data_IF_605296091431
#
_entry.id   IF_605296091431
#
_cell.length_a   1.000
_cell.length_b   1.000
_cell.length_c   1.000
_cell.angle_alpha   90.00
_cell.angle_beta   90.00
_cell.angle_gamma   90.00
#
_symmetry.space_group_name_H-M   'P 1'
#
loop_
_entity.id
_entity.type
_entity.pdbx_description
1 polymer ?
#
# COMPACT_ATOMS: atom_id res chain seq x y z
N UNK A 1 -12.46 -11.90 56.02
CA UNK A 1 -11.82 -12.81 54.47
C UNK A 1 -12.62 -12.96 53.80
N UNK A 2 -14.17 -13.48 53.40
CA UNK A 2 -14.84 -12.68 52.30
C UNK A 2 -14.94 -11.69 51.83
N UNK A 3 -15.63 -10.20 52.89
CA UNK A 3 -15.25 -9.04 52.79
C UNK A 3 -13.96 -8.86 51.61
N UNK A 4 -13.08 -8.90 51.69
CA UNK A 4 -11.72 -8.57 51.82
C UNK A 4 -11.34 -9.47 50.48
N UNK A 5 -11.85 -10.31 50.15
CA UNK A 5 -11.93 -10.71 48.63
C UNK A 5 -12.83 -10.10 47.46
N UNK A 6 -14.35 -9.48 48.11
CA UNK A 6 -15.43 -9.18 47.44
C UNK A 6 -14.29 -7.52 47.11
N UNK A 7 -13.81 -7.04 47.75
CA UNK A 7 -13.50 -5.70 47.95
C UNK A 7 -12.36 -5.82 46.57
N UNK A 8 -11.13 -6.76 46.19
CA UNK A 8 -10.44 -7.27 45.75
C UNK A 8 -10.74 -7.60 44.12
N UNK A 9 -11.68 -7.90 44.08
CA UNK A 9 -12.47 -8.11 42.52
C UNK A 9 -12.91 -6.82 42.39
N UNK A 10 -14.20 -6.26 43.31
CA UNK A 10 -14.51 -4.90 42.66
C UNK A 10 -13.55 -3.33 42.28
N UNK A 11 -12.70 -3.65 42.70
CA UNK A 11 -11.12 -3.39 42.58
C UNK A 11 -10.61 -3.82 41.14
N UNK A 12 -10.43 -4.91 40.92
CA UNK A 12 -9.97 -5.66 39.87
C UNK A 12 -10.66 -5.21 38.87
N UNK A 13 -12.42 -5.55 38.96
CA UNK A 13 -13.41 -5.15 37.78
C UNK A 13 -13.50 -3.33 37.22
N UNK A 14 -13.22 -2.70 38.48
CA UNK A 14 -13.12 -1.47 38.11
C UNK A 14 -12.17 -0.89 37.44
N UNK A 15 -11.00 -1.59 37.56
CA UNK A 15 -9.67 -1.35 36.63
C UNK A 15 -9.68 -1.89 34.92
N UNK A 16 -10.07 -3.35 35.61
CA UNK A 16 -10.25 -3.62 33.93
C UNK A 16 -11.28 -2.75 33.26
N UNK A 17 -12.75 -2.04 33.78
CA UNK A 17 -13.48 -1.69 33.13
C UNK A 17 -13.29 -0.15 33.00
N UNK A 18 -12.38 0.37 33.39
CA UNK A 18 -11.43 1.61 33.14
C UNK A 18 -10.60 1.70 32.12
N UNK A 19 -9.69 0.40 32.01
CA UNK A 19 -8.99 -0.07 30.22
C UNK A 19 -9.85 -0.16 29.23
N UNK A 20 -11.03 -1.07 29.54
CA UNK A 20 -11.73 -0.74 28.68
C UNK A 20 -12.34 0.49 27.92
N UNK A 21 -12.76 1.25 28.96
CA UNK A 21 -13.36 2.31 28.23
C UNK A 21 -12.44 2.90 27.66
N UNK A 22 -11.15 3.47 28.05
CA UNK A 22 -10.40 4.06 27.47
C UNK A 22 -9.84 3.34 26.26
N UNK A 23 -9.79 1.90 26.12
CA UNK A 23 -9.71 1.64 24.99
C UNK A 23 -10.39 2.04 24.07
N UNK A 24 -11.61 1.57 24.35
CA UNK A 24 -12.66 1.68 23.01
C UNK A 24 -12.55 3.60 22.93
N UNK A 25 -12.88 4.58 24.32
CA UNK A 25 -12.12 5.63 23.06
C UNK A 25 -11.40 6.10 22.38
N UNK A 26 -9.98 5.40 22.68
CA UNK A 26 -9.00 5.30 21.56
C UNK A 26 -9.44 4.96 20.56
N UNK A 27 -9.94 3.87 20.20
CA UNK A 27 -10.66 3.03 19.25
C UNK A 27 -11.12 4.00 18.53
N UNK A 28 -12.22 4.53 18.34
CA UNK A 28 -13.39 5.41 18.61
C UNK A 28 -12.99 6.73 17.87
N UNK A 29 -12.15 7.37 18.86
CA UNK A 29 -11.32 8.71 17.97
C UNK A 29 -10.37 8.00 16.99
N UNK A 30 -9.37 6.65 16.79
CA UNK A 30 -8.79 6.92 15.58
C UNK A 30 -9.64 6.83 14.23
N UNK A 31 -10.72 6.01 14.19
CA UNK A 31 -12.28 5.76 13.32
C UNK A 31 -12.21 7.13 13.32
N UNK A 32 -12.69 7.57 13.60
CA UNK A 32 -13.00 9.16 13.65
C UNK A 32 -12.35 9.81 12.51
N UNK A 33 -11.20 9.81 13.33
CA UNK A 33 -10.03 10.60 11.98
C UNK A 33 -9.46 9.86 11.00
N UNK A 34 -9.88 8.68 10.92
CA UNK A 34 -9.48 8.13 9.45
C UNK A 34 -10.76 8.15 8.73
N UNK A 35 -12.27 8.29 9.40
CA UNK A 35 -13.21 8.82 8.45
C UNK A 35 -13.18 10.28 8.13
N UNK A 36 -12.65 11.26 8.61
CA UNK A 36 -12.15 12.60 8.40
C UNK A 36 -11.30 12.76 7.39
N UNK A 37 -9.83 11.97 7.11
CA UNK A 37 -8.80 11.80 6.38
C UNK A 37 -9.29 11.24 4.90
N UNK A 38 -9.88 9.96 5.36
CA UNK A 38 -10.86 9.78 3.87
C UNK A 38 -11.30 10.21 3.22
N UNK A 39 -12.35 11.53 3.97
CA UNK A 39 -13.21 12.00 3.48
C UNK A 39 -12.37 13.29 2.67
N UNK A 40 -11.45 14.09 3.57
CA UNK A 40 -11.05 15.27 3.07
C UNK A 40 -10.22 14.65 1.67
N UNK A 41 -9.49 13.69 1.58
CA UNK A 41 -9.13 12.51 0.31
C UNK A 41 -10.23 12.82 -0.60
N UNK A 42 -11.30 12.25 -0.41
CA UNK A 42 -12.21 12.45 -1.23
C UNK A 42 -13.01 14.11 -2.37
N UNK A 43 -12.37 14.98 -1.42
CA UNK A 43 -12.70 16.20 -1.36
C UNK A 43 -12.00 16.76 -2.36
N UNK A 44 -10.40 16.12 -1.57
CA UNK A 44 -9.24 16.97 -2.75
C UNK A 44 -9.32 16.30 -4.35
N UNK A 45 -9.47 14.86 -4.07
CA UNK A 45 -9.68 14.29 -5.58
C UNK A 45 -10.95 14.75 -6.62
N UNK A 46 -11.52 15.31 -5.84
CA UNK A 46 -12.86 16.16 -6.85
C UNK A 46 -12.27 17.42 -7.17
N UNK A 47 -11.30 18.19 -6.39
CA UNK A 47 -10.82 19.59 -6.80
C UNK A 47 -9.17 19.38 -7.12
N UNK A 48 -8.09 19.90 -6.36
CA UNK A 48 -6.99 19.83 -6.14
C UNK A 48 -6.73 18.79 -7.44
N UNK A 49 -7.01 17.15 -6.85
CA UNK A 49 -6.54 16.21 -7.35
C UNK A 49 -6.48 15.70 -8.83
N UNK A 50 -7.73 16.84 -9.60
CA UNK A 50 -7.95 16.60 -11.04
C UNK A 50 -7.10 17.61 -11.49
N UNK A 51 -6.71 18.31 -11.17
CA UNK A 51 -5.57 19.93 -11.46
C UNK A 51 -4.54 19.26 -11.83
N UNK A 52 -4.06 18.57 -10.13
CA UNK A 52 -2.80 17.93 -10.49
C UNK A 52 -2.58 16.72 -11.40
N UNK A 53 -3.59 15.77 -11.37
CA UNK A 53 -3.61 15.18 -12.62
C UNK A 53 -3.32 15.54 -14.28
N UNK A 54 -4.19 16.14 -14.19
CA UNK A 54 -4.00 17.19 -15.55
C UNK A 54 -2.68 18.00 -15.43
N UNK A 55 -2.14 18.68 -14.73
CA UNK A 55 -0.49 18.86 -14.89
C UNK A 55 0.28 18.12 -15.24
N UNK A 56 -0.06 16.99 -14.43
CA UNK A 56 0.33 15.53 -14.78
C UNK A 56 0.76 15.32 -16.22
N UNK A 57 -0.58 14.86 -16.63
CA UNK A 57 -0.59 14.61 -18.44
C UNK A 57 -0.09 15.38 -19.14
N UNK A 58 -0.23 16.72 -18.64
CA UNK A 58 0.17 18.03 -20.05
C UNK A 58 1.51 18.48 -19.65
N UNK A 59 2.40 17.57 -18.82
CA UNK A 59 3.67 17.75 -18.60
C UNK A 59 4.27 17.79 -19.73
N UNK A 60 4.91 18.97 -19.94
CA UNK A 60 6.20 19.06 -21.52
C UNK A 60 7.42 19.82 -20.98
N UNK A 61 8.12 19.37 -22.17
CA UNK A 61 10.00 20.12 -21.58
C UNK A 61 9.66 21.73 -21.45
N UNK A 62 8.70 22.43 -21.67
CA UNK A 62 8.33 24.01 -21.95
C UNK A 62 8.00 24.29 -20.49
N UNK A 63 7.25 23.49 -19.87
CA UNK A 63 6.53 23.67 -18.57
C UNK A 63 7.31 22.95 -17.20
N UNK A 64 8.00 22.25 -17.66
CA UNK A 64 9.08 21.10 -16.71
C UNK A 64 9.87 21.98 -15.77
N UNK A 65 9.72 21.74 -14.33
CA UNK A 65 10.31 22.17 -13.10
C UNK A 65 10.54 20.90 -12.17
N UNK A 66 12.00 20.51 -12.13
CA UNK A 66 11.93 19.35 -11.29
C UNK A 66 11.48 19.33 -10.05
N UNK A 67 11.94 20.56 -9.49
CA UNK A 67 11.26 20.70 -7.39
C UNK A 67 9.89 20.59 -7.72
N UNK A 68 9.26 21.23 -8.80
CA UNK A 68 7.75 21.20 -8.78
C UNK A 68 6.98 19.56 -8.73
N UNK A 69 7.92 18.82 -9.64
CA UNK A 69 7.55 17.88 -9.90
C UNK A 69 8.03 16.61 -9.02
N UNK A 70 9.07 16.86 -8.33
CA UNK A 70 9.50 16.09 -6.98
C UNK A 70 8.31 16.08 -5.71
N UNK A 71 8.21 17.26 -5.43
CA UNK A 71 7.14 17.91 -4.48
C UNK A 71 6.22 16.83 -4.48
N UNK A 72 5.73 17.14 -6.03
CA UNK A 72 3.95 16.56 -6.12
C UNK A 72 4.04 15.20 -6.21
N UNK A 73 4.69 14.43 -6.67
CA UNK A 73 5.50 12.90 -6.48
C UNK A 73 5.68 12.87 -5.02
N UNK A 74 6.46 13.82 -4.14
CA UNK A 74 6.38 13.04 -2.43
C UNK A 74 4.79 13.79 -1.71
N UNK A 75 4.89 14.34 -2.42
CA UNK A 75 3.19 14.90 -1.89
C UNK A 75 2.14 13.50 -1.93
N UNK A 76 2.25 12.75 -3.31
CA UNK A 76 1.09 12.02 -3.77
C UNK A 76 1.61 10.69 -3.09
N UNK A 77 3.02 10.45 -2.62
CA UNK A 77 3.05 9.31 -1.75
C UNK A 77 3.05 9.08 -0.39
N UNK A 78 3.15 10.20 0.23
CA UNK A 78 2.71 10.81 1.70
C UNK A 78 1.41 10.65 1.63
N UNK A 79 0.41 11.05 0.76
CA UNK A 79 -1.29 11.15 0.93
C UNK A 79 -1.82 9.55 0.55
N UNK A 80 -1.07 8.91 -0.30
CA UNK A 80 -1.28 7.19 -0.84
C UNK A 80 -1.06 6.34 0.53
N UNK A 81 0.38 6.78 1.44
CA UNK A 81 1.13 6.00 3.05
C UNK A 81 0.01 6.67 3.49
N UNK A 82 -0.81 8.01 3.85
CA UNK A 82 -1.43 7.54 5.14
C UNK A 82 -2.73 7.21 4.79
N UNK A 83 -3.15 6.83 3.43
CA UNK A 83 -4.41 6.75 3.23
C UNK A 83 -4.51 5.33 3.27
N UNK A 84 -3.61 4.41 3.32
CA UNK A 84 -3.53 2.93 3.35
C UNK A 84 -3.42 2.90 5.06
N UNK A 85 -3.02 3.57 5.95
CA UNK A 85 -3.11 3.00 7.41
C UNK A 85 -5.13 3.79 7.31
N UNK A 86 -5.95 4.72 7.17
CA UNK A 86 -6.56 5.34 7.55
C UNK A 86 -7.84 4.35 6.82
N UNK A 87 -7.41 3.81 5.68
CA UNK A 87 -8.23 2.50 5.30
C UNK A 87 -7.91 0.87 6.28
N UNK A 88 -6.63 0.96 6.59
CA UNK A 88 -6.52 -0.02 7.38
C UNK A 88 -7.33 -0.72 8.83
N UNK A 89 -7.48 0.98 9.58
CA UNK A 89 -8.04 0.99 10.32
C UNK A 89 -9.81 1.05 10.17
N UNK A 90 -10.20 1.22 9.17
CA UNK A 90 -11.78 1.35 8.79
C UNK A 90 -11.67 -0.11 8.60
N UNK A 91 -10.92 -1.06 7.96
CA UNK A 91 -11.32 -2.04 7.37
C UNK A 91 -10.86 -3.27 8.23
N UNK A 92 -10.27 -3.00 9.10
CA UNK A 92 -10.07 -4.10 10.06
C UNK A 92 -10.69 -3.90 11.56
N UNK A 93 -10.61 -2.77 12.01
CA UNK A 93 -11.56 -2.01 13.38
C UNK A 93 -12.93 -1.66 13.54
N UNK A 94 -13.32 -1.31 12.05
CA UNK A 94 -14.43 -0.79 11.84
C UNK A 94 -15.55 -1.76 11.28
N UNK A 95 -16.81 -1.88 11.77
CA UNK A 95 -17.68 -3.12 11.05
C UNK A 95 -19.08 -1.98 10.70
N UNK A 96 -18.77 -0.91 9.93
CA UNK A 96 -19.95 0.29 9.99
C UNK A 96 -19.98 -0.13 8.29
N UNK A 97 -21.16 -0.34 7.43
CA UNK A 97 -21.37 -0.11 5.99
C UNK A 97 -20.44 0.73 5.54
N UNK A 98 -21.25 2.29 6.10
CA UNK A 98 -20.22 3.39 5.64
C UNK A 98 -19.15 3.72 5.36
N UNK A 99 -18.05 2.82 6.58
CA UNK A 99 -16.64 2.96 6.58
C UNK A 99 -16.29 1.79 5.40
N UNK A 100 -16.96 1.00 5.08
CA UNK A 100 -17.08 -0.02 3.69
C UNK A 100 -17.01 0.67 2.54
N UNK A 101 -17.75 1.92 2.46
CA UNK A 101 -18.25 2.20 1.40
C UNK A 101 -16.98 3.66 1.19
N UNK A 102 -16.71 3.98 2.25
CA UNK A 102 -15.99 5.33 2.36
C UNK A 102 -14.29 4.58 1.94
N UNK A 103 -13.57 3.44 2.47
CA UNK A 103 -12.31 2.77 2.42
C UNK A 103 -12.72 2.75 1.04
N UNK A 104 -13.64 1.66 0.12
CA UNK A 104 -13.49 1.38 -1.46
C UNK A 104 -13.51 2.19 -2.01
N UNK A 105 -14.04 3.81 -1.96
CA UNK A 105 -13.78 5.04 -2.52
C UNK A 105 -12.26 5.66 -2.56
N UNK A 106 -12.22 5.50 -1.24
CA UNK A 106 -10.43 6.06 -1.37
C UNK A 106 -9.60 4.92 -1.79
N UNK A 107 -9.54 3.74 -1.69
CA UNK A 107 -8.57 2.91 -2.17
C UNK A 107 -8.66 3.10 -4.09
N UNK A 108 -10.32 3.29 -4.17
CA UNK A 108 -10.07 4.11 -5.96
C UNK A 108 -9.51 5.23 -6.20
N UNK A 109 -9.63 6.54 -5.39
CA UNK A 109 -8.92 7.56 -5.44
C UNK A 109 -7.12 6.96 -5.46
N UNK A 110 -7.07 6.71 -4.53
CA UNK A 110 -5.24 6.33 -4.32
C UNK A 110 -4.97 5.68 -5.83
N UNK A 111 -5.75 4.87 -6.42
CA UNK A 111 -5.18 3.53 -7.03
C UNK A 111 -5.64 4.82 -9.03
N UNK A 112 -6.60 5.28 -8.49
CA UNK A 112 -6.93 6.30 -9.79
C UNK A 112 -6.33 7.94 -10.19
N UNK A 113 -5.70 8.39 -9.49
CA UNK A 113 -5.49 9.29 -9.01
C UNK A 113 -4.12 9.88 -8.62
N UNK A 114 -3.68 9.60 -7.13
CA UNK A 114 -2.54 9.98 -6.50
C UNK A 114 -1.68 8.82 -7.52
N UNK A 115 -1.64 7.59 -7.61
CA UNK A 115 -0.83 6.80 -8.11
C UNK A 115 -0.87 7.05 -9.92
N UNK A 116 -1.97 7.26 -10.62
CA UNK A 116 -2.06 8.26 -11.99
C UNK A 116 -0.41 9.43 -12.23
N UNK A 117 -1.34 10.62 -11.46
CA UNK A 117 -0.40 11.74 -11.46
C UNK A 117 1.02 11.22 -11.16
N UNK A 118 1.61 10.49 -10.41
CA UNK A 118 2.90 10.06 -9.96
C UNK A 118 3.61 9.63 -11.53
N UNK A 119 2.51 8.45 -11.80
CA UNK A 119 3.45 7.57 -13.06
C UNK A 119 3.35 8.65 -14.46
N UNK A 120 2.80 9.34 -14.68
CA UNK A 120 2.39 10.40 -15.87
C UNK A 120 3.87 11.30 -15.68
N UNK A 121 3.48 12.11 -14.38
CA UNK A 121 4.84 12.33 -13.97
C UNK A 121 6.25 11.73 -14.31
N UNK A 122 6.34 10.99 -13.51
CA UNK A 122 7.71 10.29 -13.99
C UNK A 122 8.16 9.59 -15.29
N UNK A 123 6.88 9.14 -16.52
CA UNK A 123 7.06 8.68 -17.38
C UNK A 123 7.24 9.99 -18.68
N UNK A 124 6.52 11.38 -18.32
CA UNK A 124 6.56 12.63 -19.32
C UNK A 124 8.22 13.05 -18.39
N UNK A 125 8.88 12.91 -17.13
CA UNK A 125 9.93 13.60 -16.83
C UNK A 125 10.83 12.67 -17.49
N UNK A 126 10.90 11.42 -17.79
CA UNK A 126 12.03 10.55 -17.94
C UNK A 126 12.23 10.93 -19.48
N UNK A 127 11.00 11.60 -20.67
CA UNK A 127 11.22 11.50 -21.71
C UNK A 127 11.92 12.89 -22.37
N UNK A 128 11.44 13.66 -21.45
CA UNK A 128 11.98 15.27 -21.28
C UNK A 128 13.37 15.48 -20.88
N UNK A 129 13.91 14.75 -20.24
CA UNK A 129 15.45 14.48 -19.06
C UNK A 129 16.28 13.78 -19.79
N UNK A 130 15.97 12.73 -20.54
CA UNK A 130 16.87 11.24 -20.70
C UNK A 130 17.00 10.77 -19.57
N UNK A 131 16.67 10.72 -18.60
CA UNK A 131 17.36 10.18 -18.02
C UNK A 131 17.20 8.39 -17.65
N UNK A 132 18.23 7.62 -17.17
CA UNK A 132 17.60 6.25 -17.42
C UNK A 132 16.88 5.82 -16.03
N UNK A 133 16.40 6.88 -15.09
CA UNK A 133 15.96 6.70 -13.90
C UNK A 133 14.81 7.82 -13.13
N UNK A 134 14.30 7.10 -12.50
CA UNK A 134 12.49 7.63 -12.45
C UNK A 134 13.04 8.44 -10.94
N UNK A 135 13.66 8.10 -9.74
CA UNK A 135 14.09 8.62 -8.85
C UNK A 135 15.34 8.33 -8.28
N UNK A 136 16.09 7.97 -8.96
CA UNK A 136 18.13 7.89 -8.29
C UNK A 136 18.48 8.95 -8.80
N UNK A 137 18.24 9.89 -9.55
CA UNK A 137 18.55 11.22 -10.14
C UNK A 137 18.20 12.16 -9.15
N UNK A 138 17.35 12.19 -8.21
CA UNK A 138 16.83 12.65 -6.97
C UNK A 138 16.64 12.37 -5.57
N UNK A 139 17.98 12.94 -4.66
CA UNK A 139 18.53 12.20 -3.43
C UNK A 139 17.39 12.21 -2.60
N UNK A 140 16.06 13.33 -2.30
CA UNK A 140 14.98 13.71 -1.63
C UNK A 140 13.63 12.65 -2.02
N UNK A 141 13.41 12.85 -3.57
CA UNK A 141 12.80 11.79 -3.87
C UNK A 141 13.20 10.44 -3.86
N UNK A 142 14.22 9.44 -3.97
CA UNK A 142 14.53 8.92 -4.13
C UNK A 142 14.54 8.06 -2.31
N UNK A 143 14.78 8.83 -1.54
CA UNK A 143 14.90 8.20 0.06
C UNK A 143 13.38 8.09 0.52
N UNK A 144 12.35 9.06 -0.02
CA UNK A 144 11.31 9.30 0.48
C UNK A 144 10.37 7.75 -0.38
N UNK A 145 10.78 7.50 -1.15
CA UNK A 145 10.46 6.50 -2.15
C UNK A 145 10.73 5.08 -1.43
N UNK A 146 12.06 5.25 -0.75
CA UNK A 146 12.47 3.63 -0.17
C UNK A 146 11.66 3.61 1.06
N UNK A 147 11.22 5.06 1.52
CA UNK A 147 10.83 5.04 3.24
C UNK A 147 9.14 4.12 2.62
N UNK A 148 8.56 4.76 1.46
CA UNK A 148 7.26 4.44 0.91
C UNK A 148 7.11 2.84 0.97
N UNK A 149 8.42 2.65 -0.09
CA UNK A 149 8.21 1.11 0.07
C UNK A 149 8.48 -0.12 1.04
N UNK A 150 9.79 0.61 1.81
CA UNK A 150 9.63 -0.23 2.87
C UNK A 150 8.38 -0.03 4.00
N UNK A 151 7.59 0.77 3.73
CA UNK A 151 6.56 0.81 4.81
C UNK A 151 5.40 0.15 3.92
N UNK A 152 5.36 -0.27 2.69
CA UNK A 152 4.34 -1.24 2.02
C UNK A 152 4.76 -2.38 2.21
N UNK A 153 6.05 -2.56 2.19
CA UNK A 153 6.44 -4.59 2.13
C UNK A 153 6.31 -4.57 4.14
N UNK A 154 6.37 -3.72 5.07
CA UNK A 154 5.73 -4.05 6.51
C UNK A 154 4.55 -4.25 6.30
N UNK A 155 3.41 -3.26 5.79
CA UNK A 155 2.26 -3.60 5.71
C UNK A 155 1.96 -4.81 5.15
N UNK A 156 2.33 -5.25 3.95
CA UNK A 156 1.96 -7.19 3.36
C UNK A 156 2.53 -7.83 4.36
N UNK A 157 3.78 -7.67 4.94
CA UNK A 157 4.40 -9.01 5.82
C UNK A 157 3.38 -9.11 6.75
N UNK A 158 3.19 -7.83 7.83
CA UNK A 158 2.61 -8.21 8.66
C UNK A 158 1.04 -8.15 8.97
N UNK A 159 0.41 -7.52 7.96
CA UNK A 159 -1.19 -7.22 8.02
C UNK A 159 -1.57 -8.39 6.90
N UNK A 160 -0.56 -9.19 6.07
CA UNK A 160 -1.38 -10.21 5.17
C UNK A 160 -0.27 -11.61 4.86
N UNK A 161 0.89 -11.74 4.73
CA UNK A 161 1.88 -12.67 4.73
C UNK A 161 1.66 -13.21 6.18
N UNK A 162 2.07 -12.25 7.13
CA UNK A 162 2.16 -13.06 8.56
C UNK A 162 0.31 -13.86 9.51
N UNK A 163 -0.52 -13.12 8.37
CA UNK A 163 -1.75 -13.86 9.71
C UNK A 163 -2.22 -14.86 9.18
N UNK A 164 -3.75 -15.56 9.78
CA UNK A 164 -4.12 -16.67 9.47
C UNK A 164 -4.91 -16.69 7.92
N UNK A 165 -5.32 -17.03 6.97
CA UNK A 165 -6.25 -17.36 6.36
C UNK A 165 -7.89 -17.07 6.95
N UNK A 166 -8.28 -17.62 8.21
CA UNK A 166 -9.22 -17.33 8.82
C UNK A 166 -9.70 -15.95 9.35
N UNK A 167 -8.60 -15.44 9.54
CA UNK A 167 -8.50 -13.93 10.12
C UNK A 167 -9.25 -12.72 9.42
N UNK A 168 -9.53 -12.67 7.83
CA UNK A 168 -9.68 -12.22 6.98
C UNK A 168 -11.22 -11.87 6.87
N UNK A 169 -12.07 -10.66 6.81
CA UNK A 169 -12.67 -9.86 5.90
C UNK A 169 -12.76 -10.15 4.27
N UNK A 170 -13.92 -10.41 3.81
CA UNK A 170 -13.86 -10.27 2.65
C UNK A 170 -13.63 -8.97 2.13
N UNK A 171 -14.01 -7.88 2.90
CA UNK A 171 -13.96 -6.41 2.65
C UNK A 171 -12.30 -6.10 2.94
N UNK A 172 -11.62 -6.63 3.94
CA UNK A 172 -10.50 -6.25 4.09
C UNK A 172 -9.67 -6.86 3.00
N UNK A 173 -10.10 -7.85 2.59
CA UNK A 173 -9.57 -8.39 1.24
C UNK A 173 -9.37 -7.80 0.20
N UNK A 174 -10.70 -7.64 -0.69
CA UNK A 174 -10.99 -6.91 -1.64
C UNK A 174 -10.55 -5.41 -2.11
N UNK A 175 -10.73 -4.31 -0.94
CA UNK A 175 -10.08 -3.03 -0.67
C UNK A 175 -8.53 -3.29 0.14
N UNK A 176 -7.96 -2.97 1.24
CA UNK A 176 -6.81 -3.03 1.99
C UNK A 176 -5.71 -3.65 1.22
N UNK A 177 -6.20 -5.44 1.39
CA UNK A 177 -4.87 -6.19 0.76
C UNK A 177 -4.71 -6.46 -0.54
N UNK A 178 -6.22 -5.90 -1.41
CA UNK A 178 -5.71 -5.48 -2.93
C UNK A 178 -5.28 -4.24 -3.22
N UNK A 179 -5.49 -3.33 -2.42
CA UNK A 179 -4.72 -1.77 -2.88
C UNK A 179 -3.26 -2.46 -2.68
N UNK A 180 -2.56 -2.54 -0.97
CA UNK A 180 -1.36 -3.37 -1.01
C UNK A 180 -0.66 -4.09 -2.14
N UNK A 181 -1.30 -4.99 -2.82
CA UNK A 181 -0.81 -5.58 -3.62
C UNK A 181 -0.07 -4.81 -4.90
N UNK A 182 -1.49 -4.13 -5.46
CA UNK A 182 -1.70 -3.64 -7.01
C UNK A 182 -0.40 -2.16 -6.02
N UNK A 183 -0.14 -1.84 -5.28
CA UNK A 183 0.83 -0.26 -5.06
C UNK A 183 2.24 -1.74 -5.26
N UNK A 184 2.49 -2.25 -4.62
CA UNK A 184 3.79 -3.05 -4.41
C UNK A 184 3.90 -3.57 -5.74
N UNK A 185 3.35 -4.02 -6.32
CA UNK A 185 3.97 -4.35 -7.83
C UNK A 185 3.56 -2.89 -8.88
N UNK A 186 3.25 -2.29 -8.55
CA UNK A 186 3.27 -1.46 -9.17
C UNK A 186 4.77 -0.53 -9.01
N UNK A 187 4.81 -0.12 -7.66
CA UNK A 187 6.16 0.45 -7.26
C UNK A 187 7.36 -0.30 -7.17
N UNK A 188 7.37 -1.52 -6.52
CA UNK A 188 8.31 -1.89 -5.92
C UNK A 188 8.96 -2.65 -7.64
N UNK A 189 7.90 -4.00 -8.12
CA UNK A 189 8.80 -4.82 -9.23
C UNK A 189 8.55 -3.59 -10.10
N UNK A 190 8.02 -2.58 -10.88
CA UNK A 190 8.50 -2.08 -12.11
C UNK A 190 8.92 -1.06 -12.17
N UNK A 191 9.49 -0.33 -10.71
CA UNK A 191 9.82 0.85 -10.81
C UNK A 191 11.48 0.90 -9.93
N UNK A 192 11.46 0.46 -8.81
CA UNK A 192 12.69 0.22 -7.98
C UNK A 192 13.86 -0.85 -7.93
N UNK A 193 13.01 -2.03 -8.77
CA UNK A 193 13.96 -3.31 -9.54
C UNK A 193 14.45 -2.40 -11.07
N UNK A 194 13.86 -1.50 -11.40
CA UNK A 194 14.10 -0.70 -12.82
C UNK A 194 15.38 0.10 -12.60
N UNK A 195 15.24 0.89 -11.42
CA UNK A 195 16.45 1.84 -10.65
C UNK A 195 17.57 0.96 -10.27
N UNK A 196 17.51 -0.03 -9.77
CA UNK A 196 18.38 -0.24 -8.99
C UNK A 196 19.40 -1.19 -9.93
N UNK A 197 18.70 -1.65 -11.00
CA UNK A 197 19.61 -2.26 -12.34
C UNK A 197 20.62 -1.40 -13.50
N UNK A 198 20.55 -0.27 -12.94
CA UNK A 198 21.43 1.14 -13.34
C UNK A 198 21.90 2.17 -12.39
N UNK A 199 21.76 1.75 -11.35
CA UNK A 199 21.96 2.80 -9.61
C UNK A 199 23.94 1.74 -10.03
N UNK A 200 24.66 2.83 -9.27
CA UNK A 200 26.35 1.99 -8.63
C UNK A 200 25.78 0.96 -7.18
N UNK A 201 25.26 -0.41 -7.44
CA UNK A 201 24.25 -1.23 -6.20
C UNK A 201 25.57 -0.93 -5.15
N UNK A 202 26.34 -0.82 -5.03
CA UNK A 202 27.51 -0.60 -3.52
C UNK A 202 27.02 0.54 -2.84
N UNK A 203 26.72 1.52 -3.30
CA UNK A 203 26.80 2.60 -2.46
C UNK A 203 24.89 2.65 -1.84
N UNK A 204 23.93 1.09 -2.59
CA UNK A 204 22.85 1.25 -1.98
C UNK A 204 22.63 -0.03 -1.40
N UNK A 205 24.01 -0.59 -0.61
CA UNK A 205 23.93 -1.75 -0.10
C UNK A 205 23.66 -1.14 1.85
N UNK A 206 22.47 -1.46 2.06
CA UNK A 206 21.90 -0.60 3.31
C UNK A 206 20.87 -1.72 3.32
N UNK A 207 20.31 -1.60 4.71
CA UNK A 207 19.60 -2.83 5.44
C UNK A 207 18.17 -2.62 5.04
N UNK A 208 17.69 -1.35 4.43
CA UNK A 208 16.24 -0.77 3.98
C UNK A 208 16.54 -1.31 2.72
N UNK A 209 17.46 -1.29 1.87
CA UNK A 209 17.50 -1.63 0.69
C UNK A 209 17.06 -3.50 1.01
N UNK A 210 18.06 -4.38 1.29
CA UNK A 210 18.09 -5.72 1.49
C UNK A 210 16.10 -5.75 1.91
N UNK A 211 15.61 -5.09 3.02
CA UNK A 211 14.73 -5.37 3.06
C UNK A 211 13.29 -5.32 2.11
N UNK A 212 13.46 -4.29 1.56
CA UNK A 212 12.50 -3.82 0.22
C UNK A 212 12.98 -5.32 -0.93
N UNK A 213 13.93 -5.29 -1.01
CA UNK A 213 14.36 -6.27 -2.28
C UNK A 213 13.57 -8.06 -1.36
N UNK A 214 13.63 -8.15 -0.26
CA UNK A 214 13.28 -9.33 0.07
C UNK A 214 11.97 -9.59 0.25
N UNK A 215 10.95 -8.41 0.14
CA UNK A 215 9.16 -7.71 0.29
C UNK A 215 9.40 -8.14 -0.78
N UNK A 216 9.80 -8.03 -2.17
CA UNK A 216 9.65 -8.13 -3.78
C UNK A 216 9.68 -9.79 -3.96
N UNK A 217 10.50 -10.65 -3.60
CA UNK A 217 10.66 -11.66 -3.81
C UNK A 217 9.45 -12.42 -3.27
N UNK A 218 8.66 -11.90 -2.05
CA UNK A 218 7.62 -12.41 -1.68
C UNK A 218 6.09 -11.95 -2.38
N UNK A 219 6.42 -11.04 -3.13
CA UNK A 219 4.67 -11.03 -3.95
C UNK A 219 4.20 -12.20 -4.50
N UNK A 220 4.89 -12.67 -5.29
CA UNK A 220 4.07 -14.02 -5.75
C UNK A 220 3.91 -14.93 -4.85
N UNK A 221 4.06 -15.12 -3.95
CA UNK A 221 3.12 -15.72 -2.80
C UNK A 221 2.35 -14.96 -2.34
N UNK A 222 2.41 -13.55 -2.25
CA UNK A 222 1.41 -12.73 -2.44
C UNK A 222 -0.02 -12.81 -2.69
N UNK A 223 0.38 -12.78 -4.17
CA UNK A 223 -0.57 -13.15 -5.43
C UNK A 223 -1.09 -14.35 -5.19
N UNK A 224 -0.67 -15.26 -5.93
CA UNK A 224 -1.35 -16.38 -5.51
C UNK A 224 -1.97 -16.84 -3.49
N UNK A 225 -1.65 -16.10 -2.46
CA UNK A 225 -2.08 -16.42 -1.33
C UNK A 225 -3.76 -15.28 -1.40
N UNK A 226 -3.71 -14.40 -2.25
CA UNK A 226 -4.71 -13.63 -2.29
C UNK A 226 -5.68 -14.45 -2.98
N UNK A 227 -5.51 -14.67 -4.04
CA UNK A 227 -6.45 -15.40 -5.07
C UNK A 227 -6.68 -16.80 -4.71
N UNK A 228 -5.96 -17.45 -3.79
CA UNK A 228 -6.85 -18.86 -3.25
C UNK A 228 -7.58 -18.19 -2.08
N UNK A 229 -7.25 -16.96 -1.16
CA UNK A 229 -8.25 -16.28 -0.15
C UNK A 229 -9.92 -16.11 -0.45
N UNK A 230 -9.56 -15.44 -1.71
CA UNK A 230 -10.30 -15.01 -2.65
C UNK A 230 -11.47 -15.94 -3.06
N UNK A 231 -10.56 -16.89 -3.69
CA UNK A 231 -11.25 -18.42 -4.17
C UNK A 231 -12.43 -18.64 -3.49
N UNK A 232 -11.63 -18.84 -1.74
CA UNK A 232 -12.11 -20.09 -0.50
C UNK A 232 -13.46 -19.31 -0.17
N UNK A 233 -13.44 -17.70 -0.43
CA UNK A 233 -14.49 -17.40 0.62
C UNK A 233 -15.45 -16.72 -0.32
N UNK A 234 -15.27 -16.71 -1.88
CA UNK A 234 -16.35 -16.01 -2.81
C UNK A 234 -16.94 -17.42 -2.99
N UNK A 235 -16.25 -18.42 -3.13
CA UNK A 235 -16.56 -19.98 -3.64
C UNK A 235 -18.08 -20.54 -3.14
N UNK A 236 -18.58 -19.79 -1.73
CA UNK A 236 -19.45 -20.18 -0.95
C UNK A 236 -21.16 -18.91 -1.37
N UNK A 237 -20.54 -17.81 -2.51
CA UNK A 237 -21.36 -17.25 -3.07
C UNK A 237 -21.74 -17.17 -3.99
N UNK A 238 -20.54 -17.25 -4.81
CA UNK A 238 -20.22 -17.23 -6.28
C UNK A 238 -21.19 -17.88 -7.35
N UNK A 239 -21.50 -19.33 -6.99
CA UNK A 239 -22.37 -20.59 -7.70
C UNK A 239 -24.01 -19.81 -7.37
N UNK A 240 -24.59 -18.57 -7.12
CA UNK A 240 -26.15 -18.55 -6.73
C UNK A 240 -25.58 -16.79 -7.32
N UNK A 241 -25.21 -16.21 -7.46
CA UNK A 241 -24.80 -15.25 -8.60
C UNK A 241 -23.75 -14.36 -9.63
N UNK A 242 -24.15 -14.56 -10.81
CA UNK A 242 -23.88 -14.23 -12.03
C UNK A 242 -22.09 -12.78 -12.26
N UNK A 243 -22.94 -11.89 -11.30
CA UNK A 243 -22.45 -10.66 -11.18
C UNK A 243 -20.65 -11.00 -10.27
N UNK A 244 -20.96 -11.88 -9.23
CA UNK A 244 -20.11 -12.18 -8.01
C UNK A 244 -18.97 -12.84 -9.09
N UNK A 245 -19.72 -14.02 -9.84
CA UNK A 245 -18.63 -14.70 -10.65
C UNK A 245 -17.59 -13.87 -11.62
N UNK A 246 -18.12 -12.95 -12.16
CA UNK A 246 -17.64 -12.67 -12.94
C UNK A 246 -16.15 -11.51 -12.35
N UNK A 247 -16.88 -10.73 -11.23
CA UNK A 247 -15.70 -10.33 -10.70
C UNK A 247 -14.40 -11.44 -10.06
N UNK A 248 -14.61 -12.41 -9.90
CA UNK A 248 -13.80 -13.60 -9.21
C UNK A 248 -13.00 -13.58 -10.58
N UNK A 249 -13.70 -14.22 -11.79
CA UNK A 249 -12.82 -14.28 -13.07
C UNK A 249 -11.74 -13.23 -13.47
N UNK A 250 -12.42 -11.88 -13.10
CA UNK A 250 -11.69 -10.73 -13.54
C UNK A 250 -10.26 -10.23 -12.66
N UNK A 251 -10.41 -10.99 -11.33
CA UNK A 251 -9.44 -11.02 -10.13
C UNK A 251 -8.58 -12.71 -10.76
N UNK A 252 -8.75 -13.23 -11.18
CA UNK A 252 -8.06 -14.82 -11.55
C UNK A 252 -7.31 -14.62 -13.09
N UNK A 253 -7.67 -13.65 -13.59
CA UNK A 253 -7.08 -12.87 -14.90
C UNK A 253 -6.19 -11.73 -15.10
N UNK A 254 -6.53 -11.44 -14.01
CA UNK A 254 -5.83 -9.48 -13.38
C UNK A 254 -4.06 -9.90 -12.33
N UNK A 255 -4.83 -10.68 -11.37
CA UNK A 255 -3.94 -10.60 -10.51
C UNK A 255 -2.64 -11.45 -10.73
N UNK A 256 -2.47 -12.97 -11.81
CA UNK A 256 -1.07 -13.23 -12.04
C UNK A 256 -0.66 -12.58 -12.76
N UNK A 257 -1.24 -11.40 -13.82
CA UNK A 257 -0.13 -10.37 -13.96
C UNK A 257 0.76 -9.80 -12.84
N UNK A 258 0.62 -9.98 -11.78
CA UNK A 258 0.76 -9.08 -10.86
C UNK A 258 2.29 -9.58 -10.59
N UNK A 259 2.55 -11.02 -10.38
CA UNK A 259 3.89 -11.55 -10.57
C UNK A 259 4.85 -10.75 -11.29
N UNK A 260 5.94 -11.76 -10.68
CA UNK A 260 7.43 -11.42 -10.77
C UNK A 260 7.77 -12.46 -12.15
N UNK A 261 7.38 -11.67 -13.53
CA UNK A 261 8.37 -12.58 -14.33
C UNK A 261 9.46 -13.15 -14.46
N UNK A 262 9.86 -13.58 -15.77
CA UNK A 262 11.47 -14.66 -15.37
C UNK A 262 12.06 -13.29 -15.64
N UNK A 263 12.03 -12.22 -16.41
CA UNK A 263 12.63 -10.99 -16.60
C UNK A 263 12.97 -10.35 -15.31
N UNK A 264 11.68 -10.00 -14.81
CA UNK A 264 11.93 -9.34 -13.10
C UNK A 264 12.69 -10.52 -12.12
N UNK A 265 12.44 -11.85 -12.10
CA UNK A 265 13.15 -12.99 -10.99
C UNK A 265 14.70 -12.50 -11.25
N UNK A 266 15.09 -12.90 -12.66
CA UNK A 266 16.11 -12.94 -13.39
C UNK A 266 17.39 -11.54 -12.67
N UNK A 267 16.59 -9.99 -12.60
CA UNK A 267 16.73 -9.05 -12.37
C UNK A 267 16.72 -8.99 -10.95
N UNK A 268 15.53 -9.10 -9.95
CA UNK A 268 16.35 -9.09 -8.48
C UNK A 268 17.58 -10.08 -8.32
N UNK A 269 17.31 -11.66 -8.85
CA UNK A 269 18.67 -11.99 -8.18
C UNK A 269 19.99 -11.74 -8.65
N UNK A 270 20.12 -11.11 -9.66
CA UNK A 270 21.50 -10.46 -10.19
C UNK A 270 21.69 -9.21 -9.29
N UNK A 271 20.88 -8.62 -8.77
CA UNK A 271 20.90 -7.33 -8.18
C UNK A 271 21.31 -7.95 -6.49
N UNK A 272 21.06 -9.06 -6.04
CA UNK A 272 20.83 -9.11 -4.60
C UNK A 272 22.09 -10.29 -4.74
N UNK A 273 22.05 -10.66 -5.69
CA UNK A 273 24.29 -11.18 -5.82
C UNK A 273 25.10 -9.90 -5.82
N UNK A 274 25.12 -9.10 -6.25
CA UNK A 274 25.80 -7.94 -6.83
C UNK A 274 26.44 -7.20 -5.29
N UNK A 275 24.97 -6.88 -4.44
CA UNK A 275 24.97 -6.50 -3.23
C UNK A 275 25.60 -7.95 -2.72
N UNK A 276 25.67 -8.71 -1.97
CA UNK A 276 26.34 -9.87 -1.37
C UNK A 276 28.05 -9.35 -1.60
N UNK A 277 28.33 -9.56 -3.08
CA UNK A 277 29.66 -8.78 -3.36
C UNK A 277 30.00 -7.44 -3.23
N UNK A 278 29.26 -6.55 -2.71
CA UNK A 278 29.63 -5.24 -2.26
C UNK A 278 30.54 -5.28 -0.78
N UNK A 279 31.47 -5.06 -0.31
CA UNK A 279 32.47 -4.74 0.60
C UNK A 279 31.31 -3.98 1.69
N UNK A 280 31.64 -4.61 3.06
CA UNK A 280 30.84 -3.47 4.12
C UNK A 280 31.98 -2.63 4.55
#
# INVERSE_FOLDING_TARGET
IIVFIVLVFIIIASNAYNFIQEALQFKEANENKARENLSALIKWSENEGKEELEYAKNLSKENYNQEKVTQMIIKNLKMIQASIEDIRILTIYSFLDEDEELSRKASRIVLRINMDIILYLLDNEKTFIGHKTYFLFDKERFKVFEDFLFFLNTRLEEDFLQKNDNDFEIIEIVTYINLLIGLDSAFANNMYLRELSVAPICDLNNPKTIVILNGIEKINIAVDRYINLINSKIKFIAYKDDYLKMKIENINNNYPKLRLGQKQTNKLKSIQSKLKECKQ
#
